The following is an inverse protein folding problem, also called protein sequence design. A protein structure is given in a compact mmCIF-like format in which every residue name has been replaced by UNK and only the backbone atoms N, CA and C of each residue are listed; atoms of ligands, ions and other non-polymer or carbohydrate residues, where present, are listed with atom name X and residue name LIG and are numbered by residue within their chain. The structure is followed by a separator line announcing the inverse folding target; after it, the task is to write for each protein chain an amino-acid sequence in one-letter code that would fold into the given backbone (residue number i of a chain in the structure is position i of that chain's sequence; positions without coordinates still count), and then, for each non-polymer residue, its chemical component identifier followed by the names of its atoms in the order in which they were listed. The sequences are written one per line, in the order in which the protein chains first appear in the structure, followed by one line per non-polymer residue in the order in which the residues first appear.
data_IF_313737528941
#
_entry.id   IF_313737528941
#
_cell.length_a   1.000
_cell.length_b   1.000
_cell.length_c   1.000
_cell.angle_alpha   90.00
_cell.angle_beta   90.00
_cell.angle_gamma   90.00
#
_symmetry.space_group_name_H-M   'P 1'
#
loop_
_entity.id
_entity.type
_entity.pdbx_description
1 polymer ?
#
# COMPACT_ATOMS: atom_id res chain seq x y z
N UNK A 1 -2.83 -7.76 -20.23
CA UNK A 1 -4.22 -6.88 -20.95
C UNK A 1 -4.37 -5.49 -20.19
N UNK A 2 -4.15 -4.63 -21.56
CA UNK A 2 -4.45 -3.25 -20.86
C UNK A 2 -5.54 -2.89 -21.44
N UNK A 3 -6.12 -1.52 -21.03
CA UNK A 3 -7.33 -0.99 -20.99
C UNK A 3 -8.36 -1.00 -22.34
N UNK A 4 -7.08 -1.03 -23.73
CA UNK A 4 -7.50 -0.69 -25.44
C UNK A 4 -7.80 -2.45 -25.40
N UNK A 5 -7.61 -3.35 -24.42
CA UNK A 5 -7.60 -4.58 -24.93
C UNK A 5 -6.27 -5.79 -25.76
N UNK A 6 -5.33 -4.99 -25.60
CA UNK A 6 -3.91 -5.23 -26.22
C UNK A 6 -3.26 -5.94 -24.84
N UNK A 7 -2.57 -7.53 -25.41
CA UNK A 7 -1.95 -7.60 -24.31
C UNK A 7 -0.68 -8.08 -24.34
N UNK A 8 0.28 -8.13 -23.60
CA UNK A 8 1.41 -8.73 -23.61
C UNK A 8 1.89 -9.23 -22.62
N UNK A 9 2.99 -10.17 -22.54
CA UNK A 9 3.88 -10.89 -21.35
C UNK A 9 4.48 -10.30 -20.65
N UNK A 10 4.25 -10.35 -19.20
CA UNK A 10 4.79 -9.65 -18.11
C UNK A 10 5.62 -10.69 -17.03
N UNK A 11 6.43 -10.04 -16.42
CA UNK A 11 7.30 -10.61 -15.78
C UNK A 11 7.26 -10.20 -14.44
N UNK A 12 7.28 -10.97 -13.32
CA UNK A 12 7.12 -10.73 -12.23
C UNK A 12 8.63 -10.12 -11.61
N UNK A 13 8.83 -9.22 -11.22
CA UNK A 13 9.51 -8.15 -10.70
C UNK A 13 10.10 -8.47 -8.99
N UNK A 14 8.97 -7.96 -9.02
CA UNK A 14 9.66 -8.31 -7.19
C UNK A 14 8.10 -8.41 -5.80
N UNK A 15 7.43 -9.46 -5.01
CA UNK A 15 6.48 -9.28 -4.62
C UNK A 15 7.04 -9.33 -3.02
N UNK A 16 6.23 -8.65 -2.23
CA UNK A 16 6.38 -8.40 -0.90
C UNK A 16 4.58 -9.20 0.08
N UNK A 17 4.98 -9.78 0.51
CA UNK A 17 4.14 -10.59 1.04
C UNK A 17 2.91 -10.04 2.35
N UNK A 18 4.19 -9.52 2.95
CA UNK A 18 3.93 -8.09 4.23
C UNK A 18 2.49 -7.20 4.00
N UNK A 19 2.88 -6.61 2.91
CA UNK A 19 2.08 -5.65 2.34
C UNK A 19 1.00 -6.22 0.91
N UNK A 20 1.07 -7.07 0.98
CA UNK A 20 0.42 -8.19 -0.29
C UNK A 20 0.41 -7.08 -1.63
N UNK A 21 1.91 -6.07 -2.42
CA UNK A 21 2.07 -5.70 -3.38
C UNK A 21 3.05 -6.69 -4.05
N UNK A 22 2.77 -6.76 -5.92
CA UNK A 22 3.59 -6.98 -6.57
C UNK A 22 4.18 -6.06 -7.20
N UNK A 23 4.79 -5.81 -7.90
CA UNK A 23 5.62 -5.12 -9.45
C UNK A 23 5.78 -6.25 -10.67
N UNK A 24 5.29 -5.99 -11.34
CA UNK A 24 5.30 -6.63 -12.72
C UNK A 24 5.78 -5.64 -14.05
N UNK A 25 6.49 -6.53 -14.57
CA UNK A 25 7.30 -5.67 -15.88
C UNK A 25 6.64 -6.56 -17.18
N UNK A 26 6.34 -5.58 -18.19
CA UNK A 26 6.29 -5.59 -19.86
C UNK A 26 7.48 -5.35 -20.26
N UNK A 27 7.70 -5.88 -21.61
CA UNK A 27 9.38 -4.96 -22.40
C UNK A 27 8.73 -4.21 -23.07
N UNK A 28 9.35 -2.81 -23.65
CA UNK A 28 8.43 -2.13 -24.12
C UNK A 28 8.31 -2.25 -25.53
N UNK A 29 9.57 -2.89 -25.36
CA UNK A 29 9.49 -3.38 -27.38
C UNK A 29 8.51 -4.36 -28.26
N UNK A 30 7.94 -5.21 -26.99
CA UNK A 30 6.86 -6.21 -27.30
C UNK A 30 5.67 -5.17 -27.60
N UNK A 31 5.29 -3.76 -27.53
CA UNK A 31 4.14 -3.07 -27.59
C UNK A 31 4.84 -2.51 -28.86
N UNK A 32 3.34 -1.88 -29.36
CA UNK A 32 3.25 -1.17 -30.71
C UNK A 32 3.82 0.53 -30.60
N UNK A 33 4.68 0.85 -31.22
CA UNK A 33 5.05 2.27 -30.86
C UNK A 33 3.97 3.25 -30.60
N UNK A 34 2.70 3.28 -31.66
CA UNK A 34 1.48 3.95 -31.29
C UNK A 34 0.47 3.61 -30.35
N UNK A 35 0.65 2.71 -29.79
CA UNK A 35 -0.28 2.16 -28.59
C UNK A 35 0.78 3.28 -27.28
N UNK A 36 2.38 3.21 -27.56
CA UNK A 36 3.32 3.43 -26.25
C UNK A 36 2.82 4.83 -26.37
N UNK A 37 2.85 5.37 -27.13
CA UNK A 37 2.59 6.95 -27.44
C UNK A 37 1.67 7.90 -27.16
N UNK A 38 0.05 6.85 -27.59
CA UNK A 38 -0.99 7.33 -27.54
C UNK A 38 -2.13 6.66 -26.47
N UNK A 39 -1.78 5.20 -26.22
CA UNK A 39 -2.51 5.02 -25.15
C UNK A 39 -2.83 4.77 -23.73
N UNK A 40 -1.16 5.24 -23.55
CA UNK A 40 -0.43 4.78 -22.09
C UNK A 40 -0.46 5.85 -21.79
N UNK A 41 -0.85 6.22 -20.31
CA UNK A 41 -0.47 7.30 -19.79
C UNK A 41 0.31 7.37 -18.14
N UNK A 42 0.83 7.69 -18.05
CA UNK A 42 1.81 7.45 -16.64
C UNK A 42 1.04 7.77 -16.07
N UNK A 43 1.03 7.09 -14.66
CA UNK A 43 0.47 7.59 -13.31
C UNK A 43 1.08 8.80 -12.65
N UNK A 44 0.65 9.39 -12.45
CA UNK A 44 1.60 10.61 -10.74
C UNK A 44 0.98 10.28 -9.81
N UNK A 45 2.00 9.84 -8.95
CA UNK A 45 2.06 9.73 -7.75
C UNK A 45 2.13 11.06 -6.73
N UNK A 46 0.93 11.29 -5.99
CA UNK A 46 0.57 12.25 -4.68
C UNK A 46 1.59 12.17 -4.06
N UNK A 47 0.97 12.69 -2.60
CA UNK A 47 1.09 12.57 -1.32
C UNK A 47 -0.33 12.39 -0.49
N UNK A 48 0.22 11.46 0.48
CA UNK A 48 -0.98 10.77 1.63
C UNK A 48 -0.15 11.70 2.73
N UNK A 49 0.94 12.63 3.07
CA UNK A 49 1.09 12.76 4.12
C UNK A 49 0.79 14.82 3.90
N UNK A 50 -0.56 14.90 3.79
CA UNK A 50 -1.16 16.18 3.86
C UNK A 50 -1.13 16.64 5.10
N UNK A 51 -1.47 17.53 5.88
CA UNK A 51 -2.10 18.05 6.83
C UNK A 51 -4.08 18.02 6.67
N UNK A 52 -4.07 17.52 7.13
CA UNK A 52 -5.98 17.61 7.20
C UNK A 52 -6.16 16.83 6.17
N UNK A 53 -5.82 15.52 5.84
CA UNK A 53 -6.27 15.27 4.61
C UNK A 53 -7.36 14.37 4.52
N UNK A 54 -7.99 14.18 6.02
CA UNK A 54 -9.68 13.87 6.43
C UNK A 54 -10.32 14.61 5.76
N UNK A 55 -11.17 14.28 4.82
CA UNK A 55 -13.01 15.09 4.66
C UNK A 55 -12.29 15.42 2.99
N UNK A 56 -11.11 15.05 2.42
CA UNK A 56 -10.69 15.60 1.00
C UNK A 56 -11.63 14.17 0.29
N UNK A 57 -11.75 14.62 -0.84
CA UNK A 57 -12.81 14.02 -1.88
C UNK A 57 -11.35 12.50 -2.69
N UNK A 58 -11.61 11.61 -2.86
CA UNK A 58 -11.19 10.98 -3.67
C UNK A 58 -12.22 9.87 -4.83
N UNK A 59 -11.59 9.47 -5.57
CA UNK A 59 -11.91 8.34 -6.64
C UNK A 59 -11.04 6.75 -6.29
N UNK A 60 -11.88 6.38 -5.91
CA UNK A 60 -11.17 4.50 -6.10
C UNK A 60 -11.39 4.02 -7.45
N UNK A 61 -10.62 2.98 -8.03
CA UNK A 61 -10.70 3.08 -9.70
C UNK A 61 -9.95 1.25 -9.37
N UNK A 62 -10.45 0.53 -10.15
CA UNK A 62 -9.88 -1.01 -10.29
C UNK A 62 -10.87 -1.88 -9.80
N UNK A 63 -10.49 -2.22 -8.75
CA UNK A 63 -11.82 -3.43 -8.32
C UNK A 63 -12.15 -2.90 -6.94
N UNK A 64 -12.51 -1.50 -6.56
CA UNK A 64 -13.41 -1.22 -5.16
C UNK A 64 -14.44 -2.29 -4.82
N UNK A 65 -15.36 -2.15 -5.60
CA UNK A 65 -16.31 -3.15 -5.42
C UNK A 65 -16.56 -4.64 -5.62
N UNK A 66 -15.44 -5.35 -6.12
CA UNK A 66 -15.28 -6.42 -6.23
C UNK A 66 -15.00 -7.11 -7.97
N UNK A 67 -15.61 -6.17 -8.31
CA UNK A 67 -15.86 -6.34 -10.12
C UNK A 67 -14.74 -5.52 -10.51
N UNK A 68 -13.86 -5.69 -11.37
CA UNK A 68 -13.16 -5.11 -12.53
C UNK A 68 -13.55 -4.04 -13.28
N UNK A 69 -12.97 -2.99 -13.03
CA UNK A 69 -13.14 -1.44 -14.02
C UNK A 69 -13.99 -1.34 -13.06
N UNK A 70 -14.45 -1.22 -11.47
CA UNK A 70 -15.60 -0.41 -11.04
C UNK A 70 -14.84 0.78 -10.43
N UNK A 71 -15.65 2.09 -10.10
CA UNK A 71 -15.57 3.49 -9.71
C UNK A 71 -16.03 3.74 -8.25
N UNK A 72 -15.48 3.93 -7.42
CA UNK A 72 -15.64 4.76 -6.16
C UNK A 72 -15.65 5.94 -5.88
N UNK A 73 -16.09 6.46 -5.40
CA UNK A 73 -16.38 7.92 -5.25
C UNK A 73 -16.69 8.27 -3.73
N UNK A 74 -15.48 9.19 -3.05
CA UNK A 74 -16.29 9.12 -1.70
C UNK A 74 -15.05 10.39 -0.89
N UNK A 75 -14.82 9.91 0.26
CA UNK A 75 -13.90 11.32 1.21
C UNK A 75 -13.07 10.37 2.12
N UNK A 76 -11.80 10.92 2.30
CA UNK A 76 -11.14 10.20 3.18
C UNK A 76 -11.71 10.45 4.60
N UNK A 77 -11.86 9.58 5.65
CA UNK A 77 -12.38 9.92 7.03
C UNK A 77 -11.50 9.81 8.02
N UNK A 78 -10.70 9.11 7.51
CA UNK A 78 -9.34 8.95 8.60
C UNK A 78 -8.12 8.68 7.77
N UNK A 79 -7.02 8.83 8.64
CA UNK A 79 -5.58 8.88 8.51
C UNK A 79 -4.70 8.50 9.96
N UNK A 80 -5.56 7.93 10.99
CA UNK A 80 -5.15 8.20 12.11
C UNK A 80 -4.44 6.23 12.20
N UNK A 81 -5.08 5.44 11.77
CA UNK A 81 -4.52 3.61 11.44
C UNK A 81 -3.33 3.95 10.60
N UNK A 82 -2.92 2.81 11.13
CA UNK A 82 -1.53 2.53 11.16
C UNK A 82 -1.42 0.99 10.66
N UNK A 83 -0.36 0.27 9.91
CA UNK A 83 -0.15 -0.97 9.63
C UNK A 83 1.26 -1.15 9.58
N UNK A 84 1.63 -2.09 10.46
CA UNK A 84 3.44 -2.24 10.92
C UNK A 84 3.67 -3.30 9.39
N UNK A 85 4.56 -2.91 9.31
CA UNK A 85 5.40 -4.13 8.15
C UNK A 85 6.55 -4.49 8.96
N UNK A 86 7.37 -5.38 8.17
CA UNK A 86 8.44 -5.99 9.27
C UNK A 86 9.73 -4.92 9.10
N UNK A 87 9.95 -3.73 8.41
CA UNK A 87 10.68 -2.77 8.68
C UNK A 87 9.92 -1.16 8.78
N UNK A 88 8.95 -0.89 8.39
CA UNK A 88 7.76 0.11 8.18
C UNK A 88 6.60 0.11 8.79
N UNK A 89 6.13 0.91 8.79
CA UNK A 89 4.99 1.67 9.18
C UNK A 89 4.46 2.08 8.06
N UNK A 90 3.24 1.64 7.44
CA UNK A 90 2.68 2.28 6.64
C UNK A 90 1.11 3.06 7.13
N UNK A 91 0.55 4.92 6.35
CA UNK A 91 -0.09 4.95 6.97
C UNK A 91 -1.76 4.30 6.18
N UNK A 92 -2.63 4.43 7.02
CA UNK A 92 -4.01 4.03 6.30
C UNK A 92 -4.86 5.00 6.15
N UNK A 93 -5.27 5.22 4.77
CA UNK A 93 -6.36 5.70 4.47
C UNK A 93 -7.36 5.09 4.65
N UNK A 94 -8.62 5.63 5.25
CA UNK A 94 -9.60 5.08 5.81
C UNK A 94 -10.77 5.77 4.81
N UNK A 95 -11.58 5.58 4.10
CA UNK A 95 -12.38 6.01 3.19
C UNK A 95 -14.05 5.84 3.42
N UNK A 96 -15.27 6.61 2.92
CA UNK A 96 -16.87 6.14 3.24
C UNK A 96 -17.13 5.58 2.04
N UNK A 97 -16.15 4.81 1.35
CA UNK A 97 -16.50 4.21 -0.12
C UNK A 97 -17.24 2.95 0.28
N UNK A 98 -18.06 2.45 -0.09
CA UNK A 98 -18.71 1.41 0.13
C UNK A 98 -17.45 0.03 -0.92
N UNK A 99 -17.01 -0.64 0.00
CA UNK A 99 -15.82 -1.76 -0.32
C UNK A 99 -16.47 -3.20 -0.81
N UNK A 100 -15.93 -4.11 -1.61
CA UNK A 100 -15.94 -5.26 -1.00
C UNK A 100 -14.73 -5.66 -0.24
N UNK A 101 -14.57 -7.21 0.19
CA UNK A 101 -13.27 -8.08 0.83
C UNK A 101 -12.39 -8.32 -0.24
N UNK A 102 -12.49 -8.46 -1.37
CA UNK A 102 -11.68 -8.35 -2.43
C UNK A 102 -11.55 -7.01 -3.28
N UNK A 103 -11.37 -5.99 -2.50
CA UNK A 103 -11.66 -4.82 -3.27
C UNK A 103 -10.39 -4.68 -3.57
N UNK A 104 -9.43 -3.72 -4.36
CA UNK A 104 -8.15 -3.77 -5.23
C UNK A 104 -8.26 -2.65 -6.27
N UNK A 105 -7.14 -1.95 -6.69
CA UNK A 105 -6.58 -0.82 -7.31
C UNK A 105 -6.40 0.60 -6.48
N UNK A 106 -6.56 1.34 -6.92
CA UNK A 106 -5.90 3.04 -6.06
C UNK A 106 -6.56 3.75 -5.96
N UNK A 107 -6.44 4.94 -5.04
CA UNK A 107 -7.33 6.24 -4.52
C UNK A 107 -6.73 7.06 -5.62
N UNK A 108 -7.09 7.55 -6.11
CA UNK A 108 -6.76 9.21 -6.69
C UNK A 108 -7.27 10.48 -6.26
N UNK A 109 -6.96 11.48 -6.02
CA UNK A 109 -7.13 12.88 -6.05
C UNK A 109 -8.01 13.55 -7.14
N UNK A 110 -8.49 14.68 -6.84
CA UNK A 110 -9.59 15.11 -7.66
C UNK A 110 -8.14 16.09 -8.62
N UNK A 111 -6.76 15.66 -8.15
CA UNK A 111 -6.09 16.47 -9.50
C UNK A 111 -5.74 14.97 -10.55
N UNK A 112 -6.05 14.34 -10.08
CA UNK A 112 -5.47 13.00 -11.26
C UNK A 112 -4.48 12.07 -10.68
N UNK A 113 -4.02 12.52 -9.06
CA UNK A 113 -2.83 11.55 -8.72
C UNK A 113 -3.28 10.74 -7.86
N UNK A 114 -2.81 9.52 -7.95
CA UNK A 114 -2.34 8.87 -6.96
C UNK A 114 -1.70 8.93 -5.61
N UNK A 115 -2.99 8.65 -4.70
CA UNK A 115 -2.70 8.84 -3.26
C UNK A 115 -2.69 7.78 -2.02
N UNK A 116 -3.08 6.56 -2.94
CA UNK A 116 -2.90 5.57 -2.27
C UNK A 116 -3.56 4.42 -3.06
N UNK A 117 -2.87 3.19 -2.62
CA UNK A 117 -3.27 1.75 -3.50
C UNK A 117 -3.85 0.68 -2.45
N UNK A 118 -5.07 0.91 -2.86
CA UNK A 118 -6.20 -0.30 -1.96
C UNK A 118 -5.88 -1.51 -1.59
N UNK A 119 -5.71 -1.64 -0.06
CA UNK A 119 -5.45 -3.07 0.24
C UNK A 119 -6.53 -3.76 1.47
N UNK A 120 -7.38 -5.19 1.25
CA UNK A 120 -8.01 -5.84 2.21
C UNK A 120 -7.90 -6.28 3.56
N UNK A 121 -8.62 -6.15 4.20
CA UNK A 121 -8.29 -6.25 5.49
C UNK A 121 -7.67 -5.43 6.31
N UNK A 122 -7.48 -4.34 6.18
CA UNK A 122 -6.52 -3.22 6.99
C UNK A 122 -7.61 -1.88 7.31
N UNK A 123 -9.44 -2.56 6.94
CA UNK A 123 -10.19 -1.64 7.72
C UNK A 123 -10.15 -2.00 9.15
N UNK A 124 -10.90 -0.91 10.33
CA UNK A 124 -10.99 -0.85 11.31
C UNK A 124 -12.11 -2.00 11.74
N UNK A 125 -12.43 -2.51 12.69
CA UNK A 125 -13.21 -3.61 13.16
C UNK A 125 -14.37 -3.43 12.79
N UNK A 126 -14.68 -2.75 12.77
CA UNK A 126 -16.59 -1.98 12.39
C UNK A 126 -16.66 -1.11 11.60
N UNK A 127 -15.31 -0.92 10.25
CA UNK A 127 -15.59 -1.00 9.05
C UNK A 127 -15.58 -1.63 8.10
N UNK A 128 -15.36 -2.91 7.57
CA UNK A 128 -15.54 -4.05 6.94
C UNK A 128 -15.57 -3.81 5.75
N UNK A 129 -16.56 -3.02 5.26
CA UNK A 129 -16.69 -2.91 4.16
C UNK A 129 -16.73 -1.57 3.37
N UNK A 130 -15.63 -1.18 3.94
CA UNK A 130 -15.45 0.44 3.36
C UNK A 130 -13.91 0.09 2.93
N UNK A 131 -13.82 0.67 1.64
CA UNK A 131 -12.24 0.81 0.71
C UNK A 131 -10.89 1.51 1.90
N UNK A 132 -10.37 0.41 2.22
CA UNK A 132 -9.41 1.24 2.81
C UNK A 132 -7.75 1.18 1.65
N UNK A 133 -7.03 2.15 1.93
CA UNK A 133 -5.55 2.02 1.28
C UNK A 133 -4.74 2.49 1.94
N UNK A 134 -3.55 1.89 1.85
CA UNK A 134 -1.77 2.17 1.92
C UNK A 134 -1.60 3.58 1.51
N UNK A 135 -1.46 4.39 2.11
CA UNK A 135 -1.08 5.85 1.68
C UNK A 135 0.43 5.78 0.97
N UNK A 136 -0.01 6.66 -0.41
CA UNK A 136 1.24 6.68 -0.95
C UNK A 136 2.71 7.01 -0.97
N UNK A 137 2.62 7.80 0.14
CA UNK A 137 4.23 8.18 0.45
C UNK A 137 4.89 7.42 0.88
N UNK A 138 4.22 6.61 1.91
CA UNK A 138 5.25 5.65 2.42
C UNK A 138 5.61 4.49 1.46
N UNK A 139 4.78 4.02 0.52
CA UNK A 139 4.71 3.25 -0.37
C UNK A 139 6.01 3.74 -1.59
N UNK A 140 5.95 5.21 -1.41
CA UNK A 140 7.17 5.23 -2.98
C UNK A 140 8.29 4.84 -3.34
N UNK A 141 9.13 4.46 -1.57
CA UNK A 141 10.28 4.23 -1.60
C UNK A 141 10.36 2.66 -1.68
N UNK A 142 9.11 2.06 -1.25
CA UNK A 142 9.00 0.87 -1.53
C UNK A 142 8.55 0.02 -3.07
N UNK A 143 7.54 0.87 -3.34
CA UNK A 143 7.68 0.46 -4.78
C UNK A 143 9.29 0.59 -5.46
N UNK A 144 9.66 1.72 -5.50
CA UNK A 144 11.01 2.25 -6.16
C UNK A 144 11.88 0.83 -5.62
N UNK A 145 12.29 0.30 -5.09
CA UNK A 145 12.99 -1.14 -4.45
C UNK A 145 12.37 -2.04 -5.10
N UNK A 146 11.64 -2.58 -5.33
CA UNK A 146 10.55 -3.68 -5.76
C UNK A 146 10.75 -3.47 -7.31
N UNK A 147 10.51 -2.54 -8.10
CA UNK A 147 10.71 -1.59 -9.43
C UNK A 147 12.13 -1.95 -9.54
N UNK A 148 13.23 -2.21 -8.82
CA UNK A 148 14.69 -2.05 -9.04
C UNK A 148 14.66 -3.83 -8.92
N UNK A 149 13.69 -4.86 -8.67
CA UNK A 149 14.37 -6.08 -7.90
C UNK A 149 15.02 -6.26 -6.55
N UNK A 150 14.93 -5.05 -5.97
CA UNK A 150 15.86 -4.97 -4.61
C UNK A 150 14.89 -5.78 -3.76
N UNK A 151 16.01 -6.48 -3.19
CA UNK A 151 15.46 -7.47 -1.48
C UNK A 151 15.35 -6.01 -0.38
N UNK A 152 14.18 -6.25 0.36
CA UNK A 152 13.98 -5.82 1.42
C UNK A 152 14.84 -6.89 2.58
N UNK A 153 15.85 -6.16 3.02
CA UNK A 153 16.56 -6.66 4.00
C UNK A 153 15.60 -6.55 5.50
N UNK A 154 15.87 -7.33 6.45
CA UNK A 154 14.56 -7.04 7.54
C UNK A 154 15.93 -8.20 8.58
N UNK A 155 15.86 -7.96 10.04
CA UNK A 155 16.13 -8.46 11.14
C UNK A 155 15.65 -9.28 11.38
N UNK A 156 14.18 -9.74 11.53
CA UNK A 156 13.77 -10.54 12.01
C UNK A 156 13.29 -10.97 13.57
N UNK A 157 13.26 -9.48 13.70
CA UNK A 157 13.35 -9.20 15.52
C UNK A 157 11.89 -8.56 15.80
N UNK A 158 11.43 -9.10 16.45
CA UNK A 158 9.73 -7.92 17.30
C UNK A 158 10.44 -7.40 18.59
N UNK A 159 10.61 -6.59 18.41
CA UNK A 159 11.04 -5.83 20.65
C UNK A 159 10.25 -5.11 20.73
N UNK A 160 9.78 -4.53 21.66
CA UNK A 160 8.42 -3.30 22.56
C UNK A 160 10.17 -2.69 23.60
N UNK A 161 9.38 -1.31 23.61
CA UNK A 161 10.44 -0.47 24.55
C UNK A 161 10.17 -0.93 26.04
N UNK A 162 11.20 -0.71 26.75
CA UNK A 162 11.02 -1.51 27.94
C UNK A 162 10.27 -0.35 28.89
N UNK A 163 9.22 -0.84 29.19
CA UNK A 163 8.69 0.56 29.98
C UNK A 163 9.42 0.75 31.70
N UNK A 164 8.32 1.96 32.21
CA UNK A 164 8.90 2.31 33.69
C UNK A 164 8.83 1.08 34.52
N UNK A 165 7.95 0.53 34.45
CA UNK A 165 6.92 -0.67 35.12
C UNK A 165 7.97 -1.53 34.89
N UNK A 166 8.72 -2.21 33.70
CA UNK A 166 9.54 -3.30 33.81
C UNK A 166 10.92 -2.90 33.95
N UNK A 167 11.43 -1.60 33.96
CA UNK A 167 12.65 -0.91 34.56
C UNK A 167 12.62 -1.77 36.30
N UNK A 168 11.68 -0.95 36.70
CA UNK A 168 11.31 -0.75 38.44
C UNK A 168 11.02 -2.36 39.26
N UNK A 169 10.38 -3.06 38.27
CA UNK A 169 10.02 -4.46 39.41
C UNK A 169 10.87 -5.03 38.56
N UNK A 170 11.40 -5.21 37.42
CA UNK A 170 11.99 -6.69 37.10
C UNK A 170 13.39 -6.28 36.97
N UNK A 171 13.54 -5.11 37.34
CA UNK A 171 15.17 -4.85 36.46
C UNK A 171 16.01 -4.64 35.18
N UNK A 172 15.10 -4.25 34.49
CA UNK A 172 15.60 -4.83 32.62
C UNK A 172 16.22 -3.33 32.58
N UNK A 173 17.23 -2.95 32.01
CA UNK A 173 17.30 -1.81 31.78
C UNK A 173 16.74 -0.98 30.44
N UNK A 174 16.65 -0.08 30.74
CA UNK A 174 15.67 1.33 29.72
C UNK A 174 16.74 0.68 28.25
N UNK A 175 16.04 0.27 26.73
CA UNK A 175 15.89 0.36 25.66
C UNK A 175 14.84 -0.90 24.88
N UNK A 176 15.13 -1.33 23.97
CA UNK A 176 14.75 -1.78 22.69
C UNK A 176 14.93 -3.64 23.89
N UNK A 177 13.88 -4.25 24.08
CA UNK A 177 14.06 -5.61 24.38
C UNK A 177 13.06 -6.92 23.55
N UNK A 178 13.57 -7.27 22.71
CA UNK A 178 13.42 -8.41 21.63
C UNK A 178 12.83 -9.80 22.06
N UNK A 179 11.08 -9.34 22.33
CA UNK A 179 10.26 -10.11 22.53
C UNK A 179 10.19 -11.95 21.43
N UNK A 180 10.19 -11.72 20.53
CA UNK A 180 10.64 -12.81 19.46
C UNK A 180 11.54 -13.33 18.21
N UNK A 181 12.34 -13.77 17.91
CA UNK A 181 12.90 -13.64 16.72
C UNK A 181 12.08 -14.53 16.03
N UNK A 182 11.70 -14.41 14.49
CA UNK A 182 11.26 -15.52 13.57
C UNK A 182 12.05 -15.75 12.66
N UNK A 183 11.66 -17.19 12.58
CA UNK A 183 12.59 -18.63 12.18
C UNK A 183 13.35 -17.94 11.02
N UNK A 184 14.25 -18.35 10.78
CA UNK A 184 15.20 -18.29 9.08
C UNK A 184 15.37 -16.55 8.94
N UNK A 185 15.22 -15.73 10.04
CA UNK A 185 15.97 -14.50 9.99
C UNK A 185 17.09 -14.82 9.65
N UNK A 186 17.78 -13.41 9.38
CA UNK A 186 19.47 -13.47 9.51
C UNK A 186 20.06 -13.45 10.83
#
# INVERSE_FOLDING_TARGET
TFNNGTQADASLKEKDETTGLAVIAVELDTLNEDFLKNDITIATLGSSNIKDIAGLPVVALGRPMGTNGSLGYGIITSSASESAASDTTYRILQTNIVGSQNAGGVLFNLQGQVIGIITNGKSATDMKNMVCAYGITELKRHIEKMSNGEKFAYLGLKGVDVTEEANSELGVPYGAYIKEVEMDSP
#
